data_IF_352143530189
#
_entry.id   IF_352143530189
#
_cell.length_a   1.000
_cell.length_b   1.000
_cell.length_c   1.000
_cell.angle_alpha   90.00
_cell.angle_beta   90.00
_cell.angle_gamma   90.00
#
_symmetry.space_group_name_H-M   'P 1'
#
loop_
_entity.id
_entity.type
_entity.pdbx_description
1 polymer ?
#
# COMPACT_ATOMS: atom_id res chain seq x y z
N UNK A 1 -24.42 1.05 -26.60
CA UNK A 1 -23.51 0.59 -25.63
C UNK A 1 -22.21 0.74 -26.34
N UNK A 2 -21.13 1.91 -26.06
CA UNK A 2 -19.71 2.00 -26.80
C UNK A 2 -18.87 1.00 -25.96
N UNK A 3 -17.75 0.32 -26.54
CA UNK A 3 -16.91 -0.43 -26.00
C UNK A 3 -16.46 0.01 -24.45
N UNK A 4 -16.60 1.05 -24.56
CA UNK A 4 -15.76 2.26 -23.21
C UNK A 4 -16.53 1.77 -21.85
N UNK A 5 -18.44 1.94 -22.50
CA UNK A 5 -19.47 1.61 -21.54
C UNK A 5 -19.49 0.52 -21.06
N UNK A 6 -19.13 -0.71 -22.28
CA UNK A 6 -19.24 -2.23 -21.79
C UNK A 6 -18.07 -1.94 -20.77
N UNK A 7 -16.53 -2.23 -20.89
CA UNK A 7 -15.72 -2.05 -20.12
C UNK A 7 -15.98 -1.40 -18.55
N UNK A 8 -16.17 -0.03 -18.43
CA UNK A 8 -16.69 0.45 -17.32
C UNK A 8 -17.67 -0.23 -16.51
N UNK A 9 -18.95 -0.57 -17.09
CA UNK A 9 -20.10 -1.49 -16.38
C UNK A 9 -19.16 -2.84 -16.12
N UNK A 10 -18.36 -3.46 -16.45
CA UNK A 10 -17.08 -4.72 -16.35
C UNK A 10 -17.01 -4.16 -14.85
N UNK A 11 -16.25 -3.40 -15.31
CA UNK A 11 -15.39 -3.36 -14.08
C UNK A 11 -16.43 -2.49 -12.53
N UNK A 12 -17.36 -1.92 -13.15
CA UNK A 12 -18.23 -1.66 -12.17
C UNK A 12 -18.72 -2.59 -11.45
N UNK A 13 -19.45 -4.06 -12.07
CA UNK A 13 -19.87 -5.15 -11.78
C UNK A 13 -18.60 -5.90 -10.72
N UNK A 14 -17.65 -6.14 -11.02
CA UNK A 14 -16.45 -6.69 -10.75
C UNK A 14 -16.22 -5.98 -9.39
N UNK A 15 -16.31 -4.65 -9.10
CA UNK A 15 -16.38 -4.03 -7.85
C UNK A 15 -16.95 -4.27 -6.74
N UNK A 16 -18.41 -4.51 -7.28
CA UNK A 16 -19.79 -4.77 -6.68
C UNK A 16 -19.48 -6.34 -5.93
N UNK A 17 -18.95 -7.24 -7.04
CA UNK A 17 -18.75 -8.32 -6.93
C UNK A 17 -18.05 -8.72 -5.54
N UNK A 18 -16.72 -8.16 -5.88
CA UNK A 18 -15.46 -7.71 -4.39
C UNK A 18 -16.28 -7.96 -3.36
N UNK A 19 -16.87 -6.37 -3.15
CA UNK A 19 -17.62 -6.35 -1.80
C UNK A 19 -18.74 -6.89 -1.28
N UNK A 20 -18.89 -7.43 -2.00
CA UNK A 20 -19.99 -8.64 -1.54
C UNK A 20 -19.70 -9.89 -0.82
N UNK A 21 -18.51 -10.11 -1.87
CA UNK A 21 -17.83 -11.10 -1.32
C UNK A 21 -16.64 -10.50 0.20
N UNK A 22 -16.18 -9.71 0.65
CA UNK A 22 -16.01 -8.88 1.92
C UNK A 22 -16.67 -8.85 2.34
N UNK A 23 -18.04 -8.80 2.50
CA UNK A 23 -18.88 -8.85 3.27
C UNK A 23 -19.37 -9.89 3.60
N UNK A 24 -19.33 -11.38 3.40
CA UNK A 24 -19.83 -12.62 3.37
C UNK A 24 -18.93 -13.00 4.80
N UNK A 25 -19.57 -13.93 5.41
CA UNK A 25 -18.99 -14.71 6.39
C UNK A 25 -17.93 -15.57 5.85
N UNK A 26 -16.84 -15.42 7.04
CA UNK A 26 -15.57 -16.16 6.51
C UNK A 26 -14.94 -17.59 5.73
N UNK A 27 -16.10 -18.18 6.49
CA UNK A 27 -16.36 -19.74 6.22
C UNK A 27 -16.79 -19.71 4.17
N UNK A 28 -18.23 -18.33 3.65
CA UNK A 28 -18.24 -19.09 2.36
C UNK A 28 -17.31 -18.27 1.54
N UNK A 29 -16.29 -17.46 2.19
CA UNK A 29 -15.28 -16.96 1.23
C UNK A 29 -13.84 -18.05 1.08
N UNK A 30 -14.08 -18.67 2.10
CA UNK A 30 -12.92 -20.00 2.09
C UNK A 30 -13.48 -21.03 1.21
N UNK A 31 -14.54 -21.22 0.62
CA UNK A 31 -15.47 -22.06 -0.59
C UNK A 31 -14.85 -21.68 -1.92
N UNK A 32 -15.35 -20.26 -2.04
CA UNK A 32 -14.89 -19.91 -3.45
C UNK A 32 -13.70 -19.93 -4.13
N UNK A 33 -13.14 -20.71 -3.56
CA UNK A 33 -11.60 -21.35 -4.53
C UNK A 33 -11.53 -22.55 -5.08
N UNK A 34 -11.40 -22.74 -6.27
CA UNK A 34 -11.22 -23.74 -7.17
C UNK A 34 -10.10 -24.73 -6.03
N UNK A 35 -10.68 -26.11 -5.87
CA UNK A 35 -9.41 -27.08 -5.31
C UNK A 35 -8.43 -27.26 -5.81
N UNK A 36 -8.18 -26.78 -7.28
CA UNK A 36 -6.88 -27.64 -8.28
C UNK A 36 -6.02 -26.12 -8.56
N UNK A 37 -6.66 -24.97 -8.25
CA UNK A 37 -5.56 -23.72 -8.25
C UNK A 37 -4.88 -23.40 -6.90
N UNK A 38 -4.62 -24.42 -6.28
CA UNK A 38 -4.01 -24.41 -4.80
C UNK A 38 -2.51 -24.56 -4.85
N UNK A 39 -2.12 -23.40 -5.28
CA UNK A 39 -0.64 -23.52 -4.93
C UNK A 39 0.26 -23.51 -3.32
N UNK A 40 1.16 -23.87 -3.16
CA UNK A 40 1.45 -24.38 -1.67
C UNK A 40 1.99 -22.97 -1.54
N UNK A 41 1.21 -22.88 -0.19
CA UNK A 41 1.06 -21.99 1.54
C UNK A 41 2.40 -21.26 1.31
N UNK A 42 2.50 -20.09 1.18
CA UNK A 42 3.90 -19.25 1.82
C UNK A 42 3.80 -19.65 3.07
N UNK A 43 5.21 -19.48 3.28
CA UNK A 43 6.02 -19.68 5.22
C UNK A 43 5.34 -18.73 6.17
N UNK A 44 4.88 -19.46 7.27
CA UNK A 44 4.21 -18.24 8.04
C UNK A 44 4.89 -17.26 8.67
N UNK A 45 3.86 -15.95 8.31
CA UNK A 45 4.81 -15.00 8.84
C UNK A 45 3.43 -14.44 10.48
N UNK A 46 5.04 -13.75 11.02
CA UNK A 46 4.16 -13.47 12.32
C UNK A 46 3.93 -11.85 13.08
N UNK A 47 3.18 -11.23 13.69
CA UNK A 47 3.57 -9.52 14.10
C UNK A 47 4.75 -9.82 15.28
N UNK A 48 4.68 -8.50 15.81
CA UNK A 48 5.73 -8.95 17.31
C UNK A 48 4.86 -9.35 18.01
N UNK A 49 3.50 -9.02 18.25
CA UNK A 49 2.90 -9.90 19.14
C UNK A 49 2.99 -11.53 18.85
N UNK A 50 3.66 -12.04 18.07
CA UNK A 50 3.77 -13.46 18.02
C UNK A 50 2.27 -13.87 17.51
N UNK A 51 1.39 -13.35 16.56
CA UNK A 51 0.44 -13.60 15.71
C UNK A 51 0.30 -13.83 14.49
N UNK A 52 -0.44 -15.02 14.20
CA UNK A 52 0.24 -15.41 12.42
C UNK A 52 -0.74 -14.25 12.07
N UNK A 53 -0.06 -13.78 10.54
CA UNK A 53 -0.52 -12.50 10.11
C UNK A 53 -1.26 -12.95 8.52
N UNK A 54 -0.41 -13.92 8.28
CA UNK A 54 -0.60 -14.75 6.96
C UNK A 54 -1.80 -15.98 6.87
N UNK A 55 -2.84 -15.81 7.67
CA UNK A 55 -3.36 -17.30 7.34
C UNK A 55 -3.97 -17.16 5.96
N UNK A 56 -4.62 -18.44 5.39
CA UNK A 56 -5.33 -18.12 4.00
C UNK A 56 -6.32 -17.67 3.65
N UNK A 57 -7.27 -16.74 4.77
CA UNK A 57 -7.94 -15.82 5.05
C UNK A 57 -7.73 -15.07 4.58
N UNK A 58 -6.80 -14.33 5.44
CA UNK A 58 -6.03 -13.55 5.38
C UNK A 58 -5.58 -12.88 3.72
N UNK A 59 -4.76 -13.64 3.00
CA UNK A 59 -4.02 -13.58 2.26
C UNK A 59 -5.12 -13.75 0.86
N UNK A 60 -6.33 -14.44 0.97
CA UNK A 60 -7.73 -14.24 0.03
C UNK A 60 -8.07 -12.78 0.33
N UNK A 61 -8.61 -12.69 1.61
CA UNK A 61 -9.25 -11.35 1.86
C UNK A 61 -8.10 -10.04 1.05
N UNK A 62 -6.82 -9.62 1.44
CA UNK A 62 -6.00 -9.15 0.61
C UNK A 62 -5.51 -9.24 -0.74
N UNK A 63 -5.94 -10.17 -1.32
CA UNK A 63 -5.92 -10.22 -2.50
C UNK A 63 -7.17 -9.86 -3.51
N UNK A 64 -8.34 -10.15 -2.53
CA UNK A 64 -9.57 -9.42 -3.48
C UNK A 64 -9.47 -8.28 -2.42
N UNK A 65 -9.02 -7.40 -2.18
CA UNK A 65 -8.73 -6.17 -1.37
C UNK A 65 -7.97 -5.14 -2.85
N UNK A 66 -6.94 -6.21 -2.73
CA UNK A 66 -6.01 -5.73 -3.93
C UNK A 66 -6.31 -5.44 -5.30
N UNK A 67 -7.59 -6.66 -6.30
CA UNK A 67 -7.93 -6.86 -6.87
C UNK A 67 -8.88 -5.42 -7.22
N UNK A 68 -9.89 -5.25 -5.68
CA UNK A 68 -10.56 -4.51 -5.68
C UNK A 68 -10.17 -3.07 -5.74
N UNK A 69 -9.22 -2.66 -5.27
CA UNK A 69 -8.63 -1.52 -5.29
C UNK A 69 -7.96 -0.99 -6.83
N UNK A 70 -7.27 -2.05 -7.81
CA UNK A 70 -6.80 -1.72 -8.86
C UNK A 70 -8.25 -1.33 -9.55
N UNK A 71 -9.84 -2.56 -10.00
CA UNK A 71 -10.27 -2.06 -10.44
C UNK A 71 -11.13 -0.42 -10.19
N UNK A 72 -11.07 -0.11 -8.55
CA UNK A 72 -11.28 1.26 -8.84
C UNK A 72 -10.92 2.58 -9.14
N UNK A 73 -9.31 1.92 -9.72
CA UNK A 73 -8.41 2.63 -9.69
C UNK A 73 -8.76 2.99 -11.29
N UNK A 74 -8.87 1.52 -12.11
CA UNK A 74 -9.23 1.70 -13.37
C UNK A 74 -10.50 2.35 -13.32
N UNK A 75 -11.93 2.54 -12.68
CA UNK A 75 -12.90 3.21 -12.79
C UNK A 75 -12.78 4.68 -12.37
N UNK A 76 -12.08 5.26 -11.85
CA UNK A 76 -11.73 6.48 -11.59
C UNK A 76 -11.57 6.94 -12.78
N UNK A 77 -10.59 6.50 -13.73
CA UNK A 77 -9.65 6.92 -14.74
C UNK A 77 -11.00 6.61 -15.93
N UNK A 78 -11.72 5.96 -16.01
CA UNK A 78 -12.78 5.68 -17.08
C UNK A 78 -14.14 6.43 -16.76
N UNK A 79 -14.31 6.58 -15.84
CA UNK A 79 -16.00 6.95 -15.52
C UNK A 79 -16.12 8.35 -14.77
N UNK A 80 -16.28 9.56 -15.47
CA UNK A 80 -16.10 10.64 -15.14
C UNK A 80 -17.45 10.79 -13.71
N UNK A 81 -16.61 11.43 -12.85
CA UNK A 81 -17.58 11.71 -11.46
C UNK A 81 -18.08 10.12 -10.83
N UNK A 82 -16.74 9.20 -10.80
CA UNK A 82 -17.18 8.18 -9.89
C UNK A 82 -17.07 8.19 -8.74
N UNK A 83 -17.55 7.78 -8.17
CA UNK A 83 -18.39 7.88 -6.63
C UNK A 83 -17.68 6.23 -6.28
N UNK A 84 -16.36 6.85 -4.75
CA UNK A 84 -15.67 5.85 -4.45
C UNK A 84 -17.02 5.16 -3.42
N UNK A 85 -16.66 3.42 -3.43
CA UNK A 85 -17.49 2.89 -2.49
C UNK A 85 -17.15 3.61 -0.90
N UNK A 86 -18.01 3.21 0.28
CA UNK A 86 -18.14 3.89 1.39
C UNK A 86 -17.02 3.71 2.49
N UNK A 87 -16.92 1.69 2.19
CA UNK A 87 -16.01 0.63 2.89
C UNK A 87 -14.73 1.06 2.28
N UNK A 88 -14.72 1.55 0.85
CA UNK A 88 -13.37 1.66 0.41
C UNK A 88 -12.25 2.75 0.90
N UNK A 89 -10.80 2.22 1.46
CA UNK A 89 -9.72 3.06 2.21
C UNK A 89 -8.88 2.52 1.23
N UNK A 90 -8.22 3.78 0.75
CA UNK A 90 -6.73 3.71 -0.15
C UNK A 90 -5.78 2.94 0.72
N UNK A 91 -5.05 2.17 -0.03
CA UNK A 91 -4.24 1.03 0.94
C UNK A 91 -2.95 2.51 0.80
N UNK A 92 -2.62 2.42 2.33
CA UNK A 92 -1.39 3.62 2.58
C UNK A 92 -0.28 2.86 1.94
N UNK A 93 0.08 4.46 1.81
CA UNK A 93 1.61 4.15 0.51
C UNK A 93 2.53 3.10 1.62
N UNK A 94 3.64 2.37 0.82
CA UNK A 94 4.79 1.89 1.47
C UNK A 94 5.71 2.80 2.04
N UNK A 95 6.15 2.18 3.52
CA UNK A 95 6.83 3.23 4.30
C UNK A 95 7.94 1.75 5.19
N UNK A 96 9.07 2.44 4.51
CA UNK A 96 9.93 2.01 4.44
C UNK A 96 11.60 2.34 5.41
N UNK A 97 12.24 1.59 6.11
CA UNK A 97 12.92 1.99 8.07
C UNK A 97 14.47 1.38 6.80
N UNK A 98 15.50 2.58 6.20
CA UNK A 98 16.79 2.31 6.22
C UNK A 98 17.49 2.82 7.31
N UNK A 99 18.47 1.64 8.05
CA UNK A 99 19.48 2.35 8.70
C UNK A 99 20.67 2.85 8.92
N UNK A 100 20.55 3.83 9.04
CA UNK A 100 22.28 4.51 8.88
C UNK A 100 23.63 4.06 9.38
N UNK A 101 24.42 3.09 8.95
CA UNK A 101 25.70 3.06 9.86
C UNK A 101 26.79 3.86 10.49
N UNK A 102 26.21 4.47 11.13
CA UNK A 102 27.31 5.74 11.94
C UNK A 102 28.29 5.11 13.00
N UNK A 103 27.87 3.21 13.24
CA UNK A 103 28.64 3.11 14.15
C UNK A 103 30.03 2.71 13.30
N UNK A 104 29.84 2.21 12.06
CA UNK A 104 30.83 1.62 11.28
C UNK A 104 32.12 2.86 10.70
N UNK A 105 31.68 3.90 10.53
CA UNK A 105 31.66 5.27 9.98
C UNK A 105 31.77 6.49 11.43
N UNK A 106 32.23 6.63 11.70
CA UNK A 106 32.14 7.92 13.16
C UNK A 106 32.29 8.82 12.44
N UNK A 107 33.19 9.01 11.51
CA UNK A 107 33.90 10.64 11.12
C UNK A 107 32.60 10.69 10.06
N UNK A 108 32.00 10.48 8.98
CA UNK A 108 31.33 10.97 8.14
C UNK A 108 29.84 11.23 8.40
N UNK A 109 29.94 12.70 8.15
CA UNK A 109 28.52 13.02 8.48
C UNK A 109 27.50 12.83 7.13
N UNK A 110 27.01 12.02 7.77
CA UNK A 110 25.66 11.31 6.94
C UNK A 110 24.51 12.25 6.68
N UNK A 111 24.05 12.84 7.77
CA UNK A 111 23.11 13.92 7.66
C UNK A 111 23.31 15.27 7.24
N UNK A 112 24.53 15.57 7.03
CA UNK A 112 24.98 16.76 6.37
C UNK A 112 24.93 16.52 4.69
N UNK A 113 25.62 15.24 4.46
CA UNK A 113 25.25 14.57 2.73
C UNK A 113 24.51 14.48 2.15
N UNK A 114 23.26 13.79 3.04
CA UNK A 114 21.53 13.24 2.76
C UNK A 114 20.78 15.07 2.45
N UNK A 115 21.15 15.89 3.69
CA UNK A 115 20.44 17.24 3.56
C UNK A 115 21.03 18.28 2.39
N UNK A 116 22.36 18.30 2.39
CA UNK A 116 23.28 19.05 1.57
C UNK A 116 22.75 20.56 2.10
N UNK A 117 22.71 21.50 1.41
CA UNK A 117 23.37 23.08 1.91
C UNK A 117 21.40 22.93 1.72
N UNK A 118 21.35 23.97 3.23
CA UNK A 118 20.48 24.32 3.42
C UNK A 118 18.92 23.44 3.06
N UNK A 119 19.34 22.00 3.13
CA UNK A 119 18.20 20.65 2.80
C UNK A 119 17.66 20.62 1.27
N UNK A 120 18.43 21.23 0.33
CA UNK A 120 18.41 21.32 -0.69
C UNK A 120 18.56 19.83 -1.44
N UNK A 121 19.35 18.97 -1.08
CA UNK A 121 19.47 17.66 -1.69
C UNK A 121 18.39 16.67 -1.31
N UNK A 122 18.13 16.96 0.01
CA UNK A 122 17.01 16.28 0.45
C UNK A 122 15.57 16.39 -0.20
N UNK A 123 15.18 17.67 -0.54
CA UNK A 123 14.25 17.98 -1.50
C UNK A 123 14.07 17.60 -2.84
N UNK A 124 15.62 17.60 -3.39
CA UNK A 124 15.74 16.93 -5.03
C UNK A 124 15.33 15.52 -5.07
N UNK A 125 15.72 14.79 -3.69
CA UNK A 125 15.32 13.29 -3.41
C UNK A 125 14.28 13.14 -3.39
N UNK A 126 13.34 13.60 -2.66
CA UNK A 126 11.87 13.47 -2.33
C UNK A 126 10.71 14.16 -3.63
N UNK A 127 11.20 14.64 -4.25
CA UNK A 127 10.99 15.36 -6.07
C UNK A 127 11.25 13.78 -6.73
N UNK A 128 12.68 13.60 -7.05
CA UNK A 128 12.96 12.62 -7.41
C UNK A 128 11.76 11.26 -7.41
N UNK A 129 12.18 11.09 -5.96
CA UNK A 129 11.20 9.62 -5.66
C UNK A 129 9.71 9.64 -5.40
N UNK A 130 9.05 11.01 -5.83
CA UNK A 130 8.01 11.02 -5.39
C UNK A 130 7.42 10.58 -3.77
N UNK A 131 8.24 10.93 -3.24
CA UNK A 131 7.93 10.36 -2.04
C UNK A 131 8.48 10.71 -0.48
N UNK A 132 7.68 11.00 0.35
CA UNK A 132 8.12 11.90 1.53
C UNK A 132 9.24 11.16 2.32
N UNK A 133 10.65 11.49 2.47
CA UNK A 133 11.91 11.38 2.83
C UNK A 133 11.53 11.65 4.09
N UNK A 134 11.91 11.06 5.35
CA UNK A 134 12.16 11.83 6.72
C UNK A 134 13.52 11.20 7.36
N UNK A 135 14.17 11.78 8.18
CA UNK A 135 15.37 11.29 8.98
C UNK A 135 14.98 11.48 10.41
N UNK A 136 14.85 10.11 11.39
CA UNK A 136 15.00 10.30 12.70
C UNK A 136 16.11 9.59 13.44
N UNK A 137 16.49 10.16 14.37
CA UNK A 137 17.89 9.85 15.22
C UNK A 137 18.44 10.85 16.13
N UNK A 138 19.61 10.52 16.98
CA UNK A 138 20.80 11.58 17.61
C UNK A 138 21.06 12.49 16.33
N UNK A 139 21.15 13.91 16.41
CA UNK A 139 21.51 14.65 15.91
C UNK A 139 20.88 14.98 14.62
N UNK A 140 19.50 14.93 14.90
CA UNK A 140 17.87 15.60 14.04
C UNK A 140 17.39 16.39 14.57
N UNK A 141 18.03 17.50 15.40
CA UNK A 141 17.65 18.43 15.81
C UNK A 141 16.40 19.65 14.69
N UNK A 142 15.04 18.98 15.11
CA UNK A 142 14.33 19.91 14.67
C UNK A 142 14.12 21.14 13.57
N UNK A 143 13.69 19.97 12.41
CA UNK A 143 12.72 20.99 11.15
C UNK A 143 11.62 20.29 10.82
N UNK A 144 10.55 20.27 12.08
CA UNK A 144 9.22 20.07 11.66
C UNK A 144 9.01 21.45 11.60
N UNK A 145 8.49 21.58 10.06
CA UNK A 145 7.53 22.59 9.73
C UNK A 145 5.86 22.06 10.02
N UNK A 146 5.73 22.12 10.54
CA UNK A 146 3.92 21.78 10.46
C UNK A 146 3.03 22.34 9.32
N UNK A 147 2.63 21.88 8.34
CA UNK A 147 1.50 22.37 7.27
C UNK A 147 0.68 22.37 7.77
N UNK A 148 0.17 23.67 8.21
CA UNK A 148 -1.69 23.75 8.91
C UNK A 148 -2.70 23.32 7.94
#
# INVERSE_FOLDING_TARGET
>A
MTAEQLDAYVTHFRIREITHQLTLPDVLVARTEPGWRRALSPAPEYDAAGRRTNTRLQRRRRALEAERHRCIEEAVAKIPLYQLPHDYRRPVGFTDRVYIPQADFPAVNFIGQILGSRGATLKAMQERAGATLAIRGKGSACYTHFTS
#
